data_IF_602870943444
#
_entry.id   IF_602870943444
#
_cell.length_a   1.000
_cell.length_b   1.000
_cell.length_c   1.000
_cell.angle_alpha   90.00
_cell.angle_beta   90.00
_cell.angle_gamma   90.00
#
_symmetry.space_group_name_H-M   'P 1'
#
loop_
_entity.id
_entity.type
_entity.pdbx_description
1 polymer ?
#
# COMPACT_ATOMS: atom_id res chain seq x y z
N UNK A 1 2.91 -0.27 -22.88
CA UNK A 1 2.02 1.19 -22.30
C UNK A 1 2.73 2.30 -22.31
N UNK A 2 3.28 3.14 -22.62
CA UNK A 2 3.94 4.73 -22.55
C UNK A 2 3.67 5.42 -21.36
N UNK A 3 4.73 5.16 -20.73
CA UNK A 3 4.16 5.72 -18.90
C UNK A 3 2.40 6.72 -18.97
N UNK A 4 1.65 6.44 -19.07
CA UNK A 4 0.39 6.68 -19.17
C UNK A 4 -0.07 6.05 -17.69
N UNK A 5 -0.84 6.24 -16.61
CA UNK A 5 -1.04 5.88 -15.69
C UNK A 5 -2.85 5.95 -16.11
N UNK A 6 -3.85 4.97 -16.09
CA UNK A 6 -5.23 5.53 -16.43
C UNK A 6 -5.74 4.62 -15.02
N UNK A 7 -6.77 5.68 -14.80
CA UNK A 7 -8.26 5.14 -13.94
C UNK A 7 -9.43 5.58 -14.05
N UNK A 8 -10.09 5.09 -14.20
CA UNK A 8 -11.64 4.78 -14.63
C UNK A 8 -12.12 5.87 -14.16
N UNK A 9 -12.55 6.87 -14.47
CA UNK A 9 -13.47 8.53 -14.29
C UNK A 9 -14.54 7.86 -13.20
N UNK A 10 -14.98 6.49 -13.48
CA UNK A 10 -16.71 6.56 -12.59
C UNK A 10 -16.33 6.29 -11.20
N UNK A 11 -15.01 6.73 -10.94
CA UNK A 11 -14.12 6.12 -9.33
C UNK A 11 -14.13 7.44 -8.90
N UNK A 12 -14.58 8.87 -9.12
CA UNK A 12 -15.17 9.97 -9.31
C UNK A 12 -16.55 9.53 -8.11
N UNK A 13 -17.46 9.08 -8.69
CA UNK A 13 -18.53 8.97 -7.94
C UNK A 13 -18.77 8.38 -6.86
N UNK A 14 -18.65 8.60 -5.80
CA UNK A 14 -18.91 7.98 -4.64
C UNK A 14 -20.06 6.89 -4.61
N UNK A 15 -20.66 6.72 -5.61
CA UNK A 15 -21.62 5.46 -5.36
C UNK A 15 -21.25 4.19 -6.10
N UNK A 16 -20.52 4.69 -6.98
CA UNK A 16 -19.61 3.76 -7.60
C UNK A 16 -18.39 3.32 -7.21
N UNK A 17 -17.80 3.99 -6.22
CA UNK A 17 -16.90 3.18 -5.35
C UNK A 17 -17.52 2.19 -4.33
N UNK A 18 -18.34 2.82 -3.54
CA UNK A 18 -18.80 1.87 -2.49
C UNK A 18 -19.15 0.68 -2.68
N UNK A 19 -19.94 0.38 -4.15
CA UNK A 19 -20.62 -0.46 -4.94
C UNK A 19 -19.36 -1.68 -5.20
N UNK A 20 -18.18 -0.87 -5.46
CA UNK A 20 -16.78 -1.50 -5.83
C UNK A 20 -16.02 -2.28 -4.43
N UNK A 21 -16.02 -1.11 -3.69
CA UNK A 21 -15.37 -1.89 -2.34
C UNK A 21 -16.55 -2.80 -2.08
N UNK A 22 -17.72 -3.19 -1.93
CA UNK A 22 -18.18 -3.93 -1.32
C UNK A 22 -18.31 -5.37 -2.53
N UNK A 23 -17.98 -5.37 -3.52
CA UNK A 23 -17.53 -6.39 -4.82
C UNK A 23 -16.59 -7.21 -4.35
N UNK A 24 -15.49 -6.15 -4.17
CA UNK A 24 -14.24 -6.42 -3.56
C UNK A 24 -13.60 -6.70 -2.57
N UNK A 25 -14.76 -6.36 -1.68
CA UNK A 25 -14.23 -6.75 -0.15
C UNK A 25 -12.97 -5.82 0.37
N UNK A 26 -12.68 -4.51 -0.27
CA UNK A 26 -11.68 -3.78 -0.22
C UNK A 26 -12.18 -2.43 0.27
N UNK A 27 -11.98 -2.55 1.45
CA UNK A 27 -12.97 -1.87 2.51
C UNK A 27 -12.43 0.11 2.44
N UNK A 28 -10.71 0.41 1.89
CA UNK A 28 -10.32 1.85 1.61
C UNK A 28 -10.50 2.09 0.68
N UNK A 29 -10.61 1.74 -0.53
CA UNK A 29 -10.27 2.23 -1.71
C UNK A 29 -11.19 3.66 -2.58
N UNK A 30 -9.75 4.26 -1.95
CA UNK A 30 -10.19 6.04 -2.48
C UNK A 30 -8.99 6.21 -3.86
N UNK A 31 -9.61 7.62 -4.96
CA UNK A 31 -9.08 7.61 -5.62
C UNK A 31 -7.59 7.68 -5.82
N UNK A 32 -7.11 8.38 -4.45
CA UNK A 32 -5.96 8.62 -4.17
C UNK A 32 -4.89 7.47 -4.01
N UNK A 33 -5.86 6.93 -3.22
CA UNK A 33 -5.41 5.48 -2.87
C UNK A 33 -5.02 4.45 -4.38
N UNK A 34 -5.72 3.89 -4.92
CA UNK A 34 -5.86 3.70 -6.37
C UNK A 34 -4.94 4.34 -7.04
N UNK A 35 -4.48 5.96 -7.41
CA UNK A 35 -3.44 6.38 -7.87
C UNK A 35 -1.98 5.85 -7.52
N UNK A 36 -2.09 5.81 -5.97
CA UNK A 36 -0.89 5.58 -5.53
C UNK A 36 -0.27 3.80 -5.86
N UNK A 37 -1.16 3.16 -5.54
CA UNK A 37 -1.45 1.66 -6.55
C UNK A 37 -0.96 1.94 -7.29
N UNK A 38 -1.84 2.38 -8.70
CA UNK A 38 -1.29 2.24 -10.22
C UNK A 38 0.12 3.15 -10.48
N UNK A 39 0.42 3.95 -9.48
CA UNK A 39 1.99 4.59 -9.63
C UNK A 39 2.45 3.58 -9.56
N UNK A 40 2.84 2.61 -8.40
CA UNK A 40 3.41 1.74 -7.91
C UNK A 40 3.76 0.72 -9.50
N UNK A 41 2.69 0.05 -10.61
CA UNK A 41 2.69 -0.67 -11.08
C UNK A 41 3.83 0.04 -12.56
N UNK A 42 3.48 1.35 -12.30
CA UNK A 42 4.37 2.14 -13.12
C UNK A 42 5.55 2.50 -13.08
N UNK A 43 6.19 2.39 -11.81
CA UNK A 43 7.93 2.47 -11.33
C UNK A 43 8.14 1.23 -11.33
N UNK A 44 7.72 0.03 -10.91
CA UNK A 44 8.05 -0.88 -11.36
C UNK A 44 8.12 -1.15 -12.08
N UNK A 45 7.58 -1.57 -13.40
CA UNK A 45 8.02 -1.47 -14.91
C UNK A 45 8.85 -0.77 -15.40
N UNK A 46 9.64 0.36 -14.49
CA UNK A 46 10.55 1.06 -15.23
C UNK A 46 11.92 0.69 -14.32
N UNK A 47 11.76 0.49 -12.97
CA UNK A 47 12.98 -0.21 -12.10
C UNK A 47 13.28 -1.81 -12.42
N UNK A 48 12.47 -2.73 -12.90
CA UNK A 48 12.78 -3.46 -13.27
C UNK A 48 13.33 -3.89 -14.62
N UNK A 49 13.41 -3.08 -15.17
CA UNK A 49 14.39 -3.10 -16.16
C UNK A 49 16.23 -3.32 -15.72
N UNK A 50 16.40 -2.78 -14.63
CA UNK A 50 17.75 -2.29 -14.08
C UNK A 50 17.62 -3.75 -13.58
N UNK A 51 18.82 -5.02 -13.63
CA UNK A 51 18.95 -6.36 -12.89
C UNK A 51 19.16 -6.28 -11.28
N UNK A 52 19.74 -5.49 -10.96
CA UNK A 52 19.93 -5.39 -9.64
C UNK A 52 18.49 -4.90 -8.60
N UNK A 53 17.77 -4.55 -9.24
CA UNK A 53 16.71 -4.21 -8.59
C UNK A 53 15.89 -5.84 -8.91
N UNK A 54 15.96 -6.14 -10.36
CA UNK A 54 14.95 -7.00 -10.05
C UNK A 54 15.42 -8.23 -9.55
N UNK A 55 16.39 -8.87 -9.35
CA UNK A 55 17.21 -9.59 -8.45
C UNK A 55 16.68 -9.39 -6.87
N UNK A 56 16.53 -8.47 -6.22
CA UNK A 56 16.23 -7.67 -5.16
C UNK A 56 14.88 -8.06 -4.87
N UNK A 57 13.87 -7.55 -5.71
CA UNK A 57 12.47 -7.99 -5.92
C UNK A 57 12.09 -9.30 -5.78
N UNK A 58 12.82 -9.92 -6.59
CA UNK A 58 12.21 -11.31 -6.38
C UNK A 58 12.65 -12.05 -5.01
N UNK A 59 13.84 -11.70 -4.30
CA UNK A 59 14.04 -12.54 -3.44
C UNK A 59 12.96 -11.64 -2.28
N UNK A 60 12.07 -10.50 -2.50
CA UNK A 60 11.77 -10.00 -1.40
C UNK A 60 10.10 -10.22 -1.86
N UNK A 61 9.71 -9.70 -2.90
CA UNK A 61 8.81 -10.09 -3.12
C UNK A 61 7.95 -11.31 -3.80
N UNK A 62 8.81 -12.04 -4.28
CA UNK A 62 8.61 -13.25 -5.46
C UNK A 62 9.17 -13.45 -6.85
N UNK A 63 8.40 -14.46 -6.93
CA UNK A 63 8.96 -14.11 -8.94
C UNK A 63 7.39 -13.76 -9.37
N UNK A 64 7.99 -12.24 -10.09
CA UNK A 64 6.89 -11.41 -11.20
C UNK A 64 6.34 -12.57 -12.33
N UNK A 65 7.15 -13.48 -12.71
CA UNK A 65 7.15 -14.29 -13.94
C UNK A 65 5.55 -15.44 -13.53
N UNK A 66 5.42 -15.02 -12.66
CA UNK A 66 4.06 -16.17 -12.22
C UNK A 66 2.54 -15.49 -13.13
N UNK A 67 1.59 -16.79 -13.52
CA UNK A 67 0.72 -16.85 -14.30
C UNK A 67 -0.27 -15.24 -13.60
N UNK A 68 -0.15 -13.82 -13.59
CA UNK A 68 -0.56 -13.03 -13.37
C UNK A 68 -2.65 -13.33 -13.26
N UNK A 69 -2.86 -13.22 -14.71
CA UNK A 69 -4.48 -13.78 -14.63
C UNK A 69 -4.98 -14.78 -13.69
N UNK A 70 -4.28 -16.01 -13.51
CA UNK A 70 -4.69 -17.45 -13.14
C UNK A 70 -4.42 -16.90 -11.13
N UNK A 71 -3.25 -16.42 -10.99
CA UNK A 71 -3.44 -15.92 -9.99
C UNK A 71 -4.31 -14.72 -9.01
N UNK A 72 -5.20 -13.84 -9.65
CA UNK A 72 -6.43 -13.47 -9.53
C UNK A 72 -7.06 -13.78 -9.81
N UNK A 73 -7.80 -14.88 -10.21
CA UNK A 73 -8.50 -15.68 -10.61
C UNK A 73 -8.79 -16.53 -9.44
N UNK A 74 -7.62 -17.20 -8.75
CA UNK A 74 -7.20 -18.04 -7.55
C UNK A 74 -7.93 -17.16 -5.91
N UNK A 75 -7.26 -16.17 -6.05
CA UNK A 75 -7.39 -14.94 -5.36
C UNK A 75 -8.75 -14.62 -4.98
N UNK A 76 -10.14 -13.93 -6.36
CA UNK A 76 -11.04 -13.62 -6.42
C UNK A 76 -11.84 -15.44 -5.78
N UNK A 77 -11.89 -16.43 -6.30
CA UNK A 77 -12.17 -17.32 -6.32
C UNK A 77 -12.06 -18.10 -4.96
N UNK A 78 -10.80 -18.16 -4.45
CA UNK A 78 -10.15 -18.59 -2.41
C UNK A 78 -10.25 -17.86 -1.64
N UNK A 79 -10.05 -16.37 -2.09
CA UNK A 79 -9.98 -15.43 -1.01
C UNK A 79 -8.46 -15.34 -0.67
N UNK A 80 -7.79 -14.20 0.14
CA UNK A 80 -6.37 -14.32 0.52
C UNK A 80 -5.65 -15.49 0.71
N UNK A 81 -4.11 -15.84 0.64
CA UNK A 81 -3.45 -16.76 1.51
C UNK A 81 -3.91 -16.72 2.79
N UNK A 82 -3.67 -17.32 3.51
CA UNK A 82 -4.04 -17.97 5.17
C UNK A 82 -2.86 -17.29 5.61
N UNK A 83 -3.01 -16.13 6.75
CA UNK A 83 -1.99 -15.65 7.13
C UNK A 83 -1.31 -14.89 6.21
N UNK A 84 -2.20 -13.73 5.43
CA UNK A 84 -1.61 -12.83 5.15
C UNK A 84 -1.26 -11.73 5.27
N UNK A 85 -1.29 -11.51 7.37
CA UNK A 85 -1.00 -10.21 7.89
C UNK A 85 0.04 -10.53 8.45
N UNK A 86 1.19 -11.71 8.00
CA UNK A 86 2.64 -11.88 8.35
C UNK A 86 3.26 -11.86 7.08
N UNK A 87 3.17 -11.31 6.46
CA UNK A 87 4.04 -11.21 5.12
C UNK A 87 3.38 -9.81 4.21
N UNK A 88 1.92 -9.12 4.28
CA UNK A 88 1.46 -8.72 3.16
C UNK A 88 1.05 -7.11 4.17
N UNK A 89 0.64 -6.50 3.44
CA UNK A 89 -0.41 -5.03 4.04
C UNK A 89 -1.58 -5.07 3.51
N UNK A 90 -1.66 -5.98 2.61
CA UNK A 90 -3.11 -6.35 2.81
C UNK A 90 -3.42 -7.26 2.41
N UNK A 91 -4.67 -8.07 1.99
CA UNK A 91 -5.10 -9.59 1.37
C UNK A 91 -4.75 -9.45 0.02
N UNK A 92 -4.99 -8.49 -0.97
CA UNK A 92 -5.12 -8.34 -2.16
C UNK A 92 -3.70 -8.30 -2.47
N UNK A 93 -2.42 -7.87 -1.84
CA UNK A 93 -1.02 -7.78 -1.95
C UNK A 93 -0.52 -9.39 -2.27
N UNK A 94 -1.33 -10.23 -1.26
CA UNK A 94 -1.40 -11.61 -1.59
C UNK A 94 -1.43 -12.14 -2.60
N UNK A 95 -1.73 -11.54 -3.60
CA UNK A 95 -2.43 -12.41 -4.88
C UNK A 95 -1.18 -12.86 -5.90
N UNK A 96 -0.50 -11.55 -5.51
CA UNK A 96 0.66 -11.41 -7.07
C UNK A 96 2.02 -10.40 -6.43
N UNK A 97 2.70 -11.06 -6.72
CA UNK A 97 3.92 -10.19 -6.67
C UNK A 97 4.14 -9.01 -6.69
N UNK A 98 3.63 -8.71 -8.34
CA UNK A 98 2.90 -7.09 -8.55
C UNK A 98 2.43 -6.08 -8.18
N UNK A 99 1.73 -7.58 -7.03
CA UNK A 99 0.59 -6.15 -6.89
C UNK A 99 0.81 -6.09 -5.30
N UNK A 100 1.73 -6.90 -4.71
CA UNK A 100 2.48 -6.67 -3.30
C UNK A 100 3.15 -5.69 -3.18
N UNK A 101 3.72 -5.59 -4.09
CA UNK A 101 4.69 -4.32 -4.67
C UNK A 101 3.82 -2.79 -4.66
N UNK A 102 2.54 -2.95 -5.41
CA UNK A 102 2.15 -1.72 -5.58
C UNK A 102 1.41 -1.73 -4.45
N UNK A 103 0.79 -2.50 -4.09
CA UNK A 103 0.10 -2.41 -2.27
C UNK A 103 0.96 -2.02 -1.48
N UNK A 104 2.43 -2.38 -1.21
CA UNK A 104 3.48 -1.85 -0.51
C UNK A 104 3.77 -0.45 -0.51
N UNK A 105 3.67 0.00 -1.58
CA UNK A 105 4.39 1.37 -2.57
C UNK A 105 3.36 2.34 -2.00
N UNK A 106 1.51 1.87 -2.21
CA UNK A 106 0.88 2.50 -1.94
C UNK A 106 0.63 3.08 -0.35
N UNK A 107 0.67 1.98 0.36
CA UNK A 107 0.88 2.36 1.62
C UNK A 107 2.30 2.64 2.08
N UNK A 108 3.41 2.87 1.67
CA UNK A 108 4.23 3.43 2.06
C UNK A 108 4.10 4.98 1.93
N UNK A 109 3.55 5.45 0.48
CA UNK A 109 3.25 6.89 0.16
C UNK A 109 2.37 7.48 1.41
N UNK A 110 1.13 6.36 1.42
CA UNK A 110 0.09 7.00 2.78
C UNK A 110 0.22 7.45 4.08
N UNK A 111 1.70 6.19 4.35
CA UNK A 111 2.52 6.49 5.75
C UNK A 111 2.82 7.63 5.75
N UNK A 112 3.62 8.11 4.96
CA UNK A 112 4.47 9.62 4.74
C UNK A 112 3.48 10.18 4.45
N UNK A 113 2.91 10.44 3.88
CA UNK A 113 1.50 11.86 3.61
C UNK A 113 0.91 11.98 4.95
N UNK A 114 0.55 11.06 5.77
CA UNK A 114 -0.62 11.00 6.83
C UNK A 114 0.37 11.57 7.86
N UNK A 115 1.38 10.81 8.03
CA UNK A 115 2.43 11.11 9.69
C UNK A 115 3.17 12.60 8.92
N UNK A 116 3.70 13.22 7.97
CA UNK A 116 4.18 14.70 7.38
C UNK A 116 2.93 15.63 7.60
N UNK A 117 1.31 15.64 7.78
CA UNK A 117 0.05 15.84 7.78
C UNK A 117 0.12 16.11 9.12
N UNK A 118 0.08 15.19 10.14
CA UNK A 118 -0.28 15.26 11.40
C UNK A 118 1.03 15.88 12.05
N UNK A 119 2.12 16.01 12.05
CA UNK A 119 3.25 16.49 12.24
C UNK A 119 3.08 17.87 11.83
N UNK A 120 2.84 18.48 10.66
CA UNK A 120 2.54 19.87 10.11
C UNK A 120 1.29 20.39 10.80
N UNK A 121 0.64 20.10 10.81
CA UNK A 121 -1.06 20.66 12.05
C UNK A 121 -0.29 20.47 13.50
N UNK A 122 0.42 19.70 13.75
CA UNK A 122 0.84 19.47 15.08
C UNK A 122 -0.31 18.71 16.21
N UNK A 123 -0.71 17.76 15.35
CA UNK A 123 -1.32 16.18 15.71
C UNK A 123 -0.82 15.38 16.90
N UNK A 124 -0.32 15.49 16.84
CA UNK A 124 1.21 14.27 17.07
C UNK A 124 2.49 15.10 17.51
N UNK A 125 2.85 14.74 18.29
CA UNK A 125 4.43 15.22 18.70
C UNK A 125 5.45 14.47 18.14
N UNK A 126 6.20 15.32 17.26
CA UNK A 126 7.54 14.70 16.79
C UNK A 126 8.55 15.70 15.87
N UNK A 127 9.50 15.62 15.11
CA UNK A 127 10.05 16.36 14.41
C UNK A 127 9.51 16.12 13.16
N UNK A 128 8.54 17.12 12.40
CA UNK A 128 8.54 17.15 10.97
C UNK A 128 9.56 17.72 10.00
N UNK A 129 10.84 17.97 10.57
CA UNK A 129 12.08 17.57 9.03
C UNK A 129 12.62 16.43 9.25
N UNK A 130 12.33 15.35 9.93
CA UNK A 130 12.71 13.72 10.28
C UNK A 130 12.05 13.27 8.89
N UNK A 131 12.50 13.13 7.58
CA UNK A 131 12.27 11.92 6.65
C UNK A 131 12.74 10.75 6.66
N UNK A 132 13.55 10.30 7.92
CA UNK A 132 14.00 9.02 7.95
C UNK A 132 12.41 7.93 7.94
N UNK A 133 12.15 7.22 7.34
CA UNK A 133 10.97 6.39 6.97
C UNK A 133 10.98 5.40 8.65
N UNK A 134 12.38 5.16 9.15
CA UNK A 134 11.74 4.22 10.32
C UNK A 134 11.59 4.94 11.25
N UNK A 135 12.20 6.59 11.46
CA UNK A 135 11.29 7.34 12.46
C UNK A 135 10.05 7.36 12.18
N UNK A 136 9.40 7.50 10.83
CA UNK A 136 8.05 7.85 10.07
C UNK A 136 7.05 6.70 10.65
N UNK A 137 7.66 5.29 10.55
CA UNK A 137 7.13 4.49 10.86
C UNK A 137 6.97 4.21 12.59
N UNK A 138 7.71 4.53 13.69
CA UNK A 138 6.95 4.71 14.62
C UNK A 138 6.02 6.06 15.17
N UNK A 139 6.15 6.91 14.59
CA UNK A 139 4.67 7.92 14.52
C UNK A 139 3.98 7.43 13.77
N UNK A 140 4.05 6.78 13.10
CA UNK A 140 2.65 5.96 12.52
C UNK A 140 1.98 4.95 13.36
N UNK A 141 2.58 4.53 14.13
CA UNK A 141 1.59 3.39 15.02
C UNK A 141 1.11 4.74 16.23
N UNK A 142 1.58 5.56 16.43
CA UNK A 142 1.11 6.10 17.64
C UNK A 142 -0.43 6.83 17.18
N UNK A 143 0.15 7.78 15.95
CA UNK A 143 -0.77 8.48 14.81
C UNK A 143 -2.24 7.40 14.60
N UNK A 144 -1.81 5.85 14.13
CA UNK A 144 -2.96 5.27 14.04
C UNK A 144 -3.96 4.98 15.32
N UNK A 145 -3.03 4.64 16.25
CA UNK A 145 -3.70 4.55 17.38
C UNK A 145 -5.12 5.90 18.09
N UNK A 146 -4.48 6.88 17.51
CA UNK A 146 -5.49 8.39 17.47
C UNK A 146 -6.23 8.49 16.73
N UNK A 147 -6.32 8.14 15.37
CA UNK A 147 -6.91 8.16 14.03
C UNK A 147 -8.06 6.98 14.48
N UNK A 148 -7.51 5.66 15.06
CA UNK A 148 -8.98 4.57 15.24
C UNK A 148 -9.60 5.22 16.70
N UNK A 149 -9.21 5.92 17.73
CA UNK A 149 -10.23 6.43 18.25
C UNK A 149 -11.19 7.71 18.25
N UNK A 150 -10.44 8.79 17.11
CA UNK A 150 -11.31 10.01 16.77
C UNK A 150 -12.42 9.34 15.54
N UNK A 151 -11.78 8.46 14.99
CA UNK A 151 -12.96 7.80 13.75
C UNK A 151 -14.01 7.11 14.58
N UNK A 152 -13.58 6.27 15.81
CA UNK A 152 -14.93 4.93 16.75
C UNK A 152 -15.49 6.46 17.55
N UNK A 153 -15.11 7.72 17.36
CA UNK A 153 -15.73 8.72 18.46
C UNK A 153 -16.55 9.31 17.40
N UNK A 154 -16.62 9.68 16.06
CA UNK A 154 -17.24 9.82 15.27
C UNK A 154 -18.13 8.94 14.80
N UNK A 155 -18.90 7.73 14.76
CA UNK A 155 -19.25 6.90 14.12
C UNK A 155 -18.63 5.94 12.89
N UNK A 156 -17.43 6.37 12.63
CA UNK A 156 -16.74 5.54 11.26
C UNK A 156 -16.58 4.54 12.04
N UNK A 157 -16.10 3.95 10.89
CA UNK A 157 -15.25 2.42 10.65
C UNK A 157 -13.71 3.03 11.33
N UNK A 158 -12.87 1.72 11.72
CA UNK A 158 -11.66 2.53 12.00
C UNK A 158 -10.81 2.62 11.22
N UNK A 159 -9.13 2.82 11.21
CA UNK A 159 -8.53 2.40 10.17
C UNK A 159 -7.69 1.74 9.43
N UNK A 160 -7.30 1.73 8.35
CA UNK A 160 -7.21 -0.16 7.70
C UNK A 160 -6.09 -0.77 8.68
N UNK A 161 -6.02 -2.13 9.35
CA UNK A 161 -5.10 -2.67 10.01
C UNK A 161 -4.45 -3.24 9.39
N UNK A 162 -3.55 -2.85 9.05
CA UNK A 162 -2.14 -3.70 8.57
C UNK A 162 -1.08 -3.71 9.58
N UNK A 163 -0.52 -4.81 10.37
CA UNK A 163 0.79 -5.06 10.78
C UNK A 163 1.93 -4.29 10.15
N UNK A 164 2.97 -3.40 10.89
CA UNK A 164 4.36 -3.54 10.55
C UNK A 164 4.89 -4.40 11.12
N UNK A 165 4.97 -5.64 10.81
CA UNK A 165 6.15 -7.42 11.10
C UNK A 165 7.75 -6.76 10.66
N UNK A 166 8.14 -8.01 10.66
CA UNK A 166 9.77 -8.12 9.65
C UNK A 166 9.59 -8.08 8.50
N UNK A 167 8.58 -8.91 8.02
CA UNK A 167 8.40 -9.16 5.96
C UNK A 167 8.29 -7.36 5.52
N UNK A 168 7.12 -7.21 6.02
CA UNK A 168 6.40 -5.54 6.03
C UNK A 168 7.21 -4.58 5.97
N UNK A 169 8.08 -4.40 7.01
CA UNK A 169 9.36 -3.61 7.25
C UNK A 169 10.60 -3.97 5.90
N UNK A 170 11.38 -5.21 5.48
CA UNK A 170 11.78 -5.55 4.38
C UNK A 170 11.59 -4.76 3.62
N UNK A 171 9.64 -4.77 2.96
CA UNK A 171 9.60 -4.20 1.69
C UNK A 171 9.31 -2.56 2.11
N UNK A 172 9.19 -2.05 2.68
CA UNK A 172 8.71 -0.90 2.91
C UNK A 172 10.57 -0.22 2.65
N UNK A 173 11.66 -0.81 3.36
CA UNK A 173 12.89 -0.53 3.11
C UNK A 173 13.51 -0.76 1.98
N UNK A 174 12.77 -1.40 1.08
CA UNK A 174 12.98 -1.72 0.07
C UNK A 174 12.51 -0.94 -0.99
N UNK A 175 11.08 -0.30 -0.99
CA UNK A 175 10.35 0.74 -1.66
C UNK A 175 11.22 1.78 -1.64
N UNK A 176 11.58 2.30 -0.55
CA UNK A 176 12.68 3.32 0.29
C UNK A 176 13.79 3.70 -0.42
N UNK A 177 14.42 2.63 -0.84
CA UNK A 177 15.97 2.42 -1.90
C UNK A 177 15.17 2.78 -3.20
N UNK A 178 14.46 2.30 -3.48
CA UNK A 178 14.32 2.18 -4.69
C UNK A 178 13.30 3.39 -5.20
N UNK A 179 13.17 4.38 -4.14
CA UNK A 179 12.72 6.03 -4.25
C UNK A 179 13.96 6.47 -4.18
N UNK A 180 15.37 6.37 -4.01
CA UNK A 180 16.50 7.01 -4.26
C UNK A 180 17.49 6.87 -4.89
N UNK A 181 17.21 5.76 -6.34
CA UNK A 181 17.19 5.35 -7.67
C UNK A 181 16.79 6.99 -8.39
#
# INVERSE_FOLDING_TARGET
>A
REGVITINALEADPEFRIRQQLATKEKHRSVTGHFRHESGHYFWSILAMEPAFNQEFKLIFGEETLPYAESLEQYYSSGPQPNWREAYVSPYASSHPTEDWAETWSTYLMIRDAVESALSCRLIEGDPENTDFSYQLSIWSRLKFALQQINKGLGFDGVEEFEVNPSTRQKFNFVESAIGY
#
